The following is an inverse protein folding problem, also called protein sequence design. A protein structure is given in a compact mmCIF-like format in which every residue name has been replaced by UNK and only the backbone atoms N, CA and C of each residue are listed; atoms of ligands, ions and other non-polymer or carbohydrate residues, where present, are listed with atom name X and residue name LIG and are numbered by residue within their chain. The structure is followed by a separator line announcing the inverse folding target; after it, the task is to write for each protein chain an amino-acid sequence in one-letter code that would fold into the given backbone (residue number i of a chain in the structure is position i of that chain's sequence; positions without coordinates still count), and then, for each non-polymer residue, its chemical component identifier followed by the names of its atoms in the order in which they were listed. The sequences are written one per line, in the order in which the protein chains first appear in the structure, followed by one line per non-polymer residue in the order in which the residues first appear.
data_IF_036863078897
#
_entry.id   IF_036863078897
#
_cell.length_a   1.000
_cell.length_b   1.000
_cell.length_c   1.000
_cell.angle_alpha   90.00
_cell.angle_beta   90.00
_cell.angle_gamma   90.00
#
_symmetry.space_group_name_H-M   'P 1'
#
loop_
_entity.id
_entity.type
_entity.pdbx_description
1 polymer ?
#
# COMPACT_ATOMS: atom_id res chain seq x y z
N UNK A 1 32.15 21.48 54.78
CA UNK A 1 32.44 21.54 52.87
C UNK A 1 31.92 20.32 52.01
N UNK A 2 31.52 19.24 53.55
CA UNK A 2 30.93 17.78 52.31
C UNK A 2 29.29 17.87 51.94
N UNK A 3 28.59 18.98 52.61
CA UNK A 3 26.90 18.94 51.87
C UNK A 3 26.50 19.43 50.69
N UNK A 4 27.33 20.44 50.26
CA UNK A 4 27.50 21.10 48.35
C UNK A 4 27.52 19.76 47.41
N UNK A 5 28.57 19.14 47.77
CA UNK A 5 28.34 17.90 46.78
C UNK A 5 27.95 17.04 46.69
N UNK A 6 27.21 16.33 47.85
CA UNK A 6 26.29 15.67 47.58
C UNK A 6 24.72 16.09 47.11
N UNK A 7 24.41 17.53 47.50
CA UNK A 7 23.32 18.03 46.26
C UNK A 7 23.83 18.06 45.18
N UNK A 8 24.88 18.58 44.82
CA UNK A 8 24.80 18.58 43.34
C UNK A 8 25.21 17.41 42.82
N UNK A 9 25.57 16.04 43.30
CA UNK A 9 25.58 14.83 42.92
C UNK A 9 24.25 14.34 42.48
N UNK A 10 22.91 14.40 43.50
CA UNK A 10 21.38 14.62 43.50
C UNK A 10 20.68 15.12 42.25
N UNK A 11 21.37 16.43 42.08
CA UNK A 11 20.86 17.11 40.99
C UNK A 11 20.91 16.26 39.58
N UNK A 12 22.40 15.94 39.40
CA UNK A 12 23.04 15.33 38.12
C UNK A 12 22.20 14.06 38.24
N UNK A 13 21.80 12.84 39.14
CA UNK A 13 21.92 11.94 39.05
C UNK A 13 19.95 12.32 38.43
N UNK A 14 19.73 12.90 39.05
CA UNK A 14 17.84 13.51 38.92
C UNK A 14 17.74 13.75 37.61
N UNK A 15 18.82 14.77 36.38
CA UNK A 15 18.92 15.11 35.57
C UNK A 15 18.78 13.92 34.55
N UNK A 16 19.78 13.18 34.70
CA UNK A 16 20.05 11.47 33.87
C UNK A 16 18.79 11.10 33.94
N UNK A 17 17.89 10.14 34.71
CA UNK A 17 17.27 9.89 35.48
C UNK A 17 15.47 10.43 34.58
N UNK A 18 15.49 11.91 34.18
CA UNK A 18 14.82 12.57 33.58
C UNK A 18 14.97 11.86 32.31
N UNK A 19 16.18 12.36 31.47
CA UNK A 19 16.82 12.63 30.03
C UNK A 19 16.33 11.13 29.80
N UNK A 20 16.66 10.14 30.52
CA UNK A 20 16.12 8.72 30.39
C UNK A 20 14.70 8.65 29.76
N UNK A 21 14.06 8.89 31.03
CA UNK A 21 12.61 8.64 31.04
C UNK A 21 11.78 9.66 29.86
N UNK A 22 12.18 10.74 29.66
CA UNK A 22 12.23 11.21 28.20
C UNK A 22 12.28 10.44 26.87
N UNK A 23 13.81 10.01 27.11
CA UNK A 23 13.80 9.10 25.74
C UNK A 23 13.10 7.96 25.72
N UNK A 24 12.79 7.55 26.51
CA UNK A 24 12.04 5.94 26.49
C UNK A 24 10.28 6.12 26.10
N UNK A 25 10.43 7.60 26.81
CA UNK A 25 9.26 8.22 26.39
C UNK A 25 8.79 8.24 24.86
N UNK A 26 9.58 9.00 24.41
CA UNK A 26 9.64 9.58 23.28
C UNK A 26 9.82 8.73 22.17
N UNK A 27 10.36 7.17 22.01
CA UNK A 27 10.68 5.91 21.96
C UNK A 27 9.93 5.12 21.85
N UNK A 28 9.04 5.17 22.72
CA UNK A 28 7.65 4.08 22.75
C UNK A 28 6.23 5.37 21.89
N UNK A 29 6.68 6.49 22.32
CA UNK A 29 5.33 7.01 21.18
C UNK A 29 5.80 6.93 19.91
N UNK A 30 7.18 6.43 19.36
CA UNK A 30 7.27 7.07 18.19
C UNK A 30 7.16 5.54 17.63
N UNK A 31 7.24 4.31 18.38
CA UNK A 31 6.88 2.93 17.80
C UNK A 31 5.81 2.95 17.66
N UNK A 32 4.67 3.46 18.48
CA UNK A 32 3.30 3.35 18.44
C UNK A 32 2.89 3.68 17.22
N UNK A 33 3.52 5.25 16.58
CA UNK A 33 3.08 5.77 15.90
C UNK A 33 3.17 5.38 14.49
N UNK A 34 4.24 4.66 14.57
CA UNK A 34 5.17 3.96 13.93
C UNK A 34 4.22 2.83 13.23
N UNK A 35 3.84 1.71 14.27
CA UNK A 35 2.66 0.87 14.27
C UNK A 35 1.32 1.64 14.22
N UNK A 36 0.98 2.33 13.93
CA UNK A 36 -0.66 2.92 13.78
C UNK A 36 -0.62 3.13 12.50
N UNK A 37 0.64 3.85 12.01
CA UNK A 37 0.21 4.16 10.20
C UNK A 37 0.49 2.65 9.31
N UNK A 38 1.75 1.84 9.66
CA UNK A 38 1.60 0.45 9.00
C UNK A 38 0.57 -0.43 8.83
N UNK A 39 -0.59 -0.24 10.26
CA UNK A 39 -1.89 -0.90 10.20
C UNK A 39 -2.55 -0.05 9.52
N UNK A 40 -2.71 1.27 9.21
CA UNK A 40 -3.22 2.15 8.48
C UNK A 40 -3.22 1.90 6.86
N UNK A 41 -1.68 1.51 6.31
CA UNK A 41 -1.12 1.60 4.91
C UNK A 41 -1.78 0.18 5.03
N UNK A 42 -1.80 -0.98 6.00
CA UNK A 42 -2.27 -2.44 5.76
C UNK A 42 -3.60 -2.54 5.40
N UNK A 43 -4.49 -1.70 5.90
CA UNK A 43 -5.73 -1.73 6.05
C UNK A 43 -6.18 -0.84 4.68
N UNK A 44 -5.57 -0.08 3.81
CA UNK A 44 -6.04 0.58 2.43
C UNK A 44 -6.08 -0.22 1.40
N UNK A 45 -7.24 -0.47 0.96
CA UNK A 45 -7.27 -1.55 -0.09
C UNK A 45 -7.36 -0.39 -1.78
N UNK A 46 -6.55 0.81 -1.44
CA UNK A 46 -6.36 1.27 -2.45
C UNK A 46 -4.58 1.84 -2.49
N UNK A 47 -4.04 1.92 -4.11
CA UNK A 47 -2.58 1.86 -4.55
C UNK A 47 -2.63 3.69 -4.18
N UNK A 48 -1.65 4.31 -3.57
CA UNK A 48 -2.07 5.41 -3.41
C UNK A 48 -1.33 6.30 -4.64
N UNK A 49 -0.50 5.85 -5.52
CA UNK A 49 -0.60 6.38 -6.95
C UNK A 49 -1.48 6.34 -7.99
N UNK A 50 -1.95 5.27 -8.35
CA UNK A 50 -2.89 4.85 -9.31
C UNK A 50 -4.51 4.95 -8.65
N UNK A 51 -5.20 4.74 -7.47
CA UNK A 51 -6.14 5.27 -6.93
C UNK A 51 -7.20 3.63 -7.28
N UNK A 52 -5.86 2.64 -7.96
CA UNK A 52 -6.58 1.33 -7.89
C UNK A 52 -7.11 0.37 -6.92
N UNK A 53 -7.49 -0.99 -7.09
CA UNK A 53 -7.09 -1.46 -5.64
C UNK A 53 -5.78 -2.17 -5.65
N UNK A 54 -5.37 -2.51 -4.60
CA UNK A 54 -4.21 -2.88 -4.25
C UNK A 54 -4.14 -4.39 -4.60
N UNK A 55 -3.43 -5.24 -4.61
CA UNK A 55 -2.99 -6.48 -4.68
C UNK A 55 -3.17 -7.28 -3.58
N UNK A 56 -3.80 -6.72 -2.36
CA UNK A 56 -4.43 -7.08 -0.92
C UNK A 56 -5.51 -7.30 -0.88
N UNK A 57 -6.14 -5.82 -1.67
CA UNK A 57 -7.69 -5.96 -1.76
C UNK A 57 -8.08 -7.21 -2.38
N UNK A 58 -7.32 -8.06 -3.20
CA UNK A 58 -8.17 -8.96 -4.56
C UNK A 58 -8.73 -9.98 -3.63
N UNK A 59 -8.38 -10.60 -2.94
CA UNK A 59 -9.26 -11.30 -1.75
C UNK A 59 -10.43 -11.32 -1.28
N UNK A 60 -10.33 -9.97 -0.70
CA UNK A 60 -11.60 -9.91 -0.01
C UNK A 60 -12.74 -8.94 -0.74
N UNK A 61 -12.37 -8.51 -2.26
CA UNK A 61 -13.11 -8.81 -2.84
C UNK A 61 -13.56 -9.34 -4.17
N UNK A 62 -12.48 -9.89 -4.77
CA UNK A 62 -12.61 -11.31 -5.95
C UNK A 62 -13.20 -12.37 -5.11
N UNK A 63 -12.66 -12.63 -3.89
CA UNK A 63 -13.02 -14.63 -3.48
C UNK A 63 -14.86 -14.26 -3.12
N UNK A 64 -15.60 -13.25 -2.74
CA UNK A 64 -17.42 -13.36 -2.87
C UNK A 64 -17.55 -13.22 -4.02
N UNK A 65 -17.50 -12.73 -5.25
CA UNK A 65 -18.03 -12.78 -6.32
C UNK A 65 -17.71 -14.01 -6.94
N UNK A 66 -16.51 -14.52 -7.15
CA UNK A 66 -16.21 -15.88 -7.30
C UNK A 66 -16.80 -17.24 -6.44
N UNK A 67 -17.18 -17.10 -5.77
CA UNK A 67 -17.74 -18.02 -5.08
C UNK A 67 -19.07 -18.18 -5.55
N UNK A 68 -20.06 -16.61 -5.47
CA UNK A 68 -21.04 -16.27 -6.35
C UNK A 68 -21.70 -17.01 -7.59
N UNK A 69 -20.15 -16.30 -8.37
CA UNK A 69 -20.60 -17.05 -9.73
C UNK A 69 -20.01 -18.31 -9.98
N UNK A 70 -19.29 -19.35 -9.49
CA UNK A 70 -19.07 -20.70 -8.99
C UNK A 70 -20.23 -21.29 -8.96
N UNK A 71 -20.97 -21.05 -7.97
CA UNK A 71 -22.35 -21.62 -7.50
C UNK A 71 -23.53 -21.22 -9.00
N UNK A 72 -23.43 -20.39 -9.52
CA UNK A 72 -23.93 -19.60 -10.44
C UNK A 72 -23.76 -19.93 -12.11
N UNK A 73 -22.82 -21.21 -11.89
CA UNK A 73 -21.89 -21.54 -13.21
C UNK A 73 -21.92 -19.83 -14.13
N UNK A 74 -21.57 -19.04 -13.68
CA UNK A 74 -20.91 -17.64 -14.71
C UNK A 74 -19.54 -18.30 -14.93
N UNK A 75 -19.23 -17.60 -16.25
CA UNK A 75 -17.82 -17.87 -16.60
C UNK A 75 -17.37 -16.18 -16.18
N UNK A 76 -15.70 -16.16 -15.24
CA UNK A 76 -15.29 -15.12 -15.16
C UNK A 76 -13.84 -15.44 -15.60
N UNK A 77 -13.04 -14.33 -16.06
CA UNK A 77 -11.99 -13.79 -16.58
C UNK A 77 -11.07 -12.97 -15.88
N UNK A 78 -9.57 -13.05 -16.13
CA UNK A 78 -8.58 -12.20 -15.10
C UNK A 78 -7.59 -12.12 -16.30
N UNK A 79 -7.76 -10.34 -16.39
CA UNK A 79 -6.54 -9.94 -17.33
C UNK A 79 -5.13 -9.65 -16.46
N UNK A 80 -3.85 -10.27 -16.91
CA UNK A 80 -2.90 -9.34 -16.12
C UNK A 80 -1.83 -8.98 -17.04
N UNK A 81 -1.82 -7.29 -16.80
CA UNK A 81 -0.96 -6.77 -18.11
C UNK A 81 -0.11 -6.26 -17.25
N UNK A 82 1.47 -6.28 -18.08
CA UNK A 82 2.08 -5.74 -17.46
C UNK A 82 2.89 -4.77 -18.47
N UNK A 83 3.48 -3.77 -18.56
CA UNK A 83 3.98 -2.69 -18.87
C UNK A 83 5.63 -2.87 -19.87
N UNK A 84 5.69 -2.96 -21.10
CA UNK A 84 6.88 -3.38 -21.61
C UNK A 84 8.08 -1.97 -21.54
N UNK A 85 8.93 -2.42 -20.97
CA UNK A 85 9.91 -1.61 -21.03
C UNK A 85 9.82 -0.38 -19.77
N UNK A 86 9.03 -0.78 -18.99
CA UNK A 86 8.79 0.78 -18.02
C UNK A 86 9.95 0.97 -17.45
N UNK A 87 11.25 0.05 -17.12
CA UNK A 87 12.18 0.47 -16.15
C UNK A 87 13.11 1.14 -17.46
N UNK A 88 13.07 0.71 -18.55
CA UNK A 88 13.86 1.74 -19.07
C UNK A 88 13.38 3.37 -19.40
N UNK A 89 12.03 3.69 -19.63
CA UNK A 89 11.40 4.76 -19.17
C UNK A 89 11.95 5.05 -17.73
N UNK A 90 12.24 4.86 -16.47
CA UNK A 90 12.97 5.37 -15.16
C UNK A 90 14.28 5.58 -15.32
N UNK A 91 14.80 4.84 -16.34
CA UNK A 91 16.31 4.90 -16.18
C UNK A 91 16.84 5.70 -17.37
N UNK A 92 15.57 6.76 -18.31
CA UNK A 92 15.45 7.35 -19.27
C UNK A 92 15.34 8.81 -18.77
N UNK A 93 14.40 8.85 -17.96
CA UNK A 93 13.12 9.95 -17.63
C UNK A 93 13.06 10.32 -16.05
N UNK A 94 13.53 9.40 -14.84
CA UNK A 94 13.38 9.35 -13.68
C UNK A 94 12.05 8.82 -13.19
N UNK A 95 12.29 8.28 -12.10
CA UNK A 95 10.99 7.54 -11.13
C UNK A 95 9.58 8.91 -11.02
N UNK A 96 9.91 10.03 -11.71
CA UNK A 96 8.65 10.86 -11.46
C UNK A 96 7.87 10.77 -12.68
N UNK A 97 8.33 10.48 -13.95
CA UNK A 97 8.11 10.02 -15.24
C UNK A 97 7.41 8.34 -14.99
N UNK A 98 8.17 7.78 -14.72
CA UNK A 98 7.21 6.64 -14.57
C UNK A 98 6.23 6.51 -13.87
N UNK A 99 5.60 7.15 -12.89
CA UNK A 99 5.06 7.57 -11.84
C UNK A 99 3.90 7.91 -12.75
N UNK A 100 3.89 8.98 -13.56
CA UNK A 100 3.04 9.25 -14.66
C UNK A 100 2.35 8.78 -15.90
N UNK A 101 3.43 7.61 -15.99
CA UNK A 101 2.85 6.67 -16.92
C UNK A 101 2.14 5.65 -16.32
N UNK A 102 2.54 5.21 -15.05
CA UNK A 102 1.63 4.78 -14.24
C UNK A 102 -0.12 5.20 -14.18
N UNK A 103 0.44 6.14 -13.41
CA UNK A 103 -1.07 6.62 -13.76
C UNK A 103 -2.01 7.08 -14.70
N UNK A 104 -1.49 7.23 -15.71
CA UNK A 104 -2.08 7.57 -17.07
C UNK A 104 -2.73 6.14 -17.78
N UNK A 105 -1.50 5.22 -17.20
CA UNK A 105 -1.82 3.25 -17.69
C UNK A 105 -2.91 3.64 -16.53
N UNK A 106 -3.24 3.21 -15.49
CA UNK A 106 -4.44 3.28 -14.63
C UNK A 106 -5.84 3.90 -15.02
N UNK A 107 -5.76 5.18 -15.43
CA UNK A 107 -6.63 5.79 -15.98
C UNK A 107 -7.34 5.34 -17.13
N UNK A 108 -6.82 4.95 -18.09
CA UNK A 108 -7.26 4.29 -19.39
C UNK A 108 -7.81 2.76 -19.33
N UNK A 109 -6.95 2.19 -18.02
CA UNK A 109 -7.87 0.29 -18.13
C UNK A 109 -9.23 1.02 -17.17
N UNK A 110 -8.70 2.26 -16.13
CA UNK A 110 -10.22 2.31 -15.73
C UNK A 110 -11.37 2.84 -16.32
N UNK A 111 -10.73 3.74 -17.64
CA UNK A 111 -11.82 4.05 -18.72
C UNK A 111 -12.47 2.95 -19.71
N UNK A 112 -11.91 1.90 -19.61
CA UNK A 112 -11.80 0.83 -20.59
C UNK A 112 -13.20 -0.30 -20.21
N UNK A 113 -12.78 -0.40 -18.50
CA UNK A 113 -13.83 -1.44 -17.79
C UNK A 113 -15.12 -0.92 -18.04
N UNK A 114 -15.81 -1.82 -17.35
CA UNK A 114 -17.34 -1.78 -17.12
C UNK A 114 -17.17 -1.45 -15.16
N UNK A 115 -18.46 -0.77 -15.07
CA UNK A 115 -18.78 -0.62 -13.76
C UNK A 115 -18.86 -1.91 -12.78
N UNK A 116 -18.64 -3.18 -13.28
CA UNK A 116 -18.86 -4.28 -12.77
C UNK A 116 -17.00 -4.79 -12.18
N UNK A 117 -16.58 -4.43 -13.01
CA UNK A 117 -15.09 -5.03 -13.36
C UNK A 117 -13.81 -4.54 -12.29
N UNK A 118 -13.52 -5.16 -12.18
CA UNK A 118 -12.34 -4.78 -11.06
C UNK A 118 -10.94 -4.34 -10.96
N UNK A 119 -10.70 -3.77 -10.96
CA UNK A 119 -9.02 -2.89 -11.55
C UNK A 119 -8.26 -3.02 -10.37
N UNK A 120 -6.88 -3.44 -10.69
CA UNK A 120 -5.56 -3.65 -9.20
C UNK A 120 -4.99 -3.19 -9.67
N UNK A 121 -3.49 -2.69 -9.21
CA UNK A 121 -2.42 -2.48 -9.04
C UNK A 121 -1.99 -3.70 -8.74
N UNK A 122 -0.97 -4.57 -9.29
CA UNK A 122 -0.79 -5.91 -8.74
C UNK A 122 0.79 -6.09 -8.28
N UNK A 123 1.22 -5.11 -9.06
CA UNK A 123 3.30 -5.06 -8.82
C UNK A 123 3.19 -3.41 -9.24
N UNK A 124 4.51 -3.62 -9.47
CA UNK A 124 5.24 -2.11 -9.98
C UNK A 124 5.05 -1.68 -11.14
N UNK A 125 4.81 -2.39 -12.03
CA UNK A 125 4.74 -1.97 -13.84
C UNK A 125 3.03 -2.75 -13.92
N UNK A 126 2.48 -3.74 -13.17
CA UNK A 126 1.75 -4.86 -13.53
C UNK A 126 0.64 -4.14 -12.74
N UNK A 127 -0.64 -4.72 -13.92
CA UNK A 127 -1.80 -4.43 -13.30
C UNK A 127 -2.75 -5.78 -13.36
N UNK A 128 -3.86 -5.62 -13.19
CA UNK A 128 -5.13 -6.78 -13.08
C UNK A 128 -5.91 -6.82 -13.44
N UNK A 129 -6.73 -7.36 -14.06
CA UNK A 129 -9.01 -6.93 -14.41
C UNK A 129 -9.16 -7.94 -14.12
N UNK A 130 -9.97 -7.77 -12.66
CA UNK A 130 -10.96 -8.92 -12.86
C UNK A 130 -12.57 -8.33 -13.72
N UNK A 131 -12.53 -9.64 -14.69
CA UNK A 131 -14.19 -9.80 -15.61
C UNK A 131 -15.38 -10.61 -14.68
N UNK A 132 -16.20 -10.20 -13.39
CA UNK A 132 -17.01 -11.05 -13.81
C UNK A 132 -17.95 -11.23 -14.69
N UNK A 133 -18.84 -12.26 -14.96
CA UNK A 133 -19.30 -12.69 -15.67
C UNK A 133 -18.76 -12.73 -17.51
N UNK A 134 -18.03 -12.89 -17.64
CA UNK A 134 -17.09 -12.87 -19.14
C UNK A 134 -15.86 -14.03 -19.20
N UNK A 135 -16.22 -14.57 -20.77
CA UNK A 135 -15.68 -15.59 -21.25
C UNK A 135 -14.12 -14.98 -21.79
N UNK A 136 -13.87 -15.95 -21.35
CA UNK A 136 -12.04 -15.87 -21.85
C UNK A 136 -11.88 -15.03 -23.43
N UNK A 137 -12.76 -15.64 -24.14
CA UNK A 137 -12.75 -14.77 -25.69
C UNK A 137 -13.66 -13.69 -25.83
N UNK A 138 -13.69 -12.99 -24.88
CA UNK A 138 -14.11 -11.28 -24.86
C UNK A 138 -13.13 -11.14 -23.67
N UNK A 139 -12.51 -11.20 -23.55
CA UNK A 139 -11.53 -10.64 -22.51
C UNK A 139 -10.19 -10.30 -23.38
N UNK A 140 -10.80 -8.99 -23.94
CA UNK A 140 -9.38 -8.64 -25.12
C UNK A 140 -9.44 -6.80 -24.83
#
# INVERSE_FOLDING_TARGET
MSYSKWAFRGIEIGMVLEMSLLSISLAFNYKQVQQARLSAERDARLDPLTSLYNRRAFEDLVYPIWELGKRSNKHMSVLLIDLDWFKRINDKFGHDMGDKVLQNVAKEIKGQVRGSDITFRWGGEEFLVFLPNTRANYAK
#
